data_IF_231417322478
#
_entry.id   IF_231417322478
#
_cell.length_a   1.000
_cell.length_b   1.000
_cell.length_c   1.000
_cell.angle_alpha   90.00
_cell.angle_beta   90.00
_cell.angle_gamma   90.00
#
_symmetry.space_group_name_H-M   'P 1'
#
loop_
_entity.id
_entity.type
_entity.pdbx_description
1 polymer ?
#
# COMPACT_ATOMS: atom_id res chain seq x y z
N UNK A 1 18.01 -21.72 -11.42
CA UNK A 1 18.59 -20.18 -11.40
C UNK A 1 17.06 -19.41 -11.00
N UNK A 2 16.84 -18.63 -9.87
CA UNK A 2 16.02 -18.11 -10.10
C UNK A 2 15.45 -16.77 -10.61
N UNK A 3 14.20 -16.62 -11.25
CA UNK A 3 14.17 -15.45 -12.14
C UNK A 3 14.32 -14.46 -11.29
N UNK A 4 15.19 -13.77 -11.61
CA UNK A 4 15.72 -12.27 -11.31
C UNK A 4 15.19 -11.35 -12.13
N UNK A 5 13.79 -11.54 -12.36
CA UNK A 5 12.37 -10.44 -12.84
C UNK A 5 11.76 -10.21 -11.72
N UNK A 6 11.66 -8.84 -11.64
CA UNK A 6 10.46 -8.41 -10.57
C UNK A 6 9.21 -8.75 -10.55
N UNK A 7 8.63 -9.12 -9.84
CA UNK A 7 7.09 -9.29 -10.11
C UNK A 7 6.42 -8.19 -10.24
N UNK A 8 5.70 -8.15 -11.45
CA UNK A 8 4.89 -6.81 -11.71
C UNK A 8 3.73 -6.52 -10.08
N UNK A 9 4.01 -5.17 -9.84
CA UNK A 9 3.24 -4.40 -8.48
C UNK A 9 4.49 -4.71 -7.47
N UNK A 10 5.35 -5.52 -7.36
CA UNK A 10 6.54 -6.17 -6.25
C UNK A 10 6.67 -4.69 -6.00
N UNK A 11 6.96 -4.89 -4.21
CA UNK A 11 7.78 -3.80 -3.52
C UNK A 11 9.39 -4.24 -3.21
N UNK A 12 9.68 -3.28 -3.26
CA UNK A 12 11.82 -3.56 -3.17
C UNK A 12 12.22 -1.98 -2.34
N UNK A 13 13.27 -2.60 -1.22
CA UNK A 13 14.01 -1.15 -0.83
C UNK A 13 15.48 -1.24 -1.54
N UNK A 14 15.62 -0.39 -1.34
CA UNK A 14 17.53 -0.08 -1.83
C UNK A 14 18.01 -0.51 -0.37
N UNK A 15 19.25 -0.15 -0.59
CA UNK A 15 20.41 -0.54 0.49
C UNK A 15 20.17 1.02 2.28
N UNK A 16 19.70 1.96 1.23
CA UNK A 16 19.08 3.33 2.22
C UNK A 16 18.27 2.90 3.12
N UNK A 17 16.76 1.91 2.40
CA UNK A 17 15.32 1.91 2.88
C UNK A 17 14.30 2.39 2.36
N UNK A 18 15.04 3.18 1.09
CA UNK A 18 13.70 3.65 0.20
C UNK A 18 12.67 2.66 -0.42
N UNK A 19 11.91 2.88 -0.39
CA UNK A 19 10.65 1.90 -0.90
C UNK A 19 10.51 2.45 -1.98
N UNK A 20 10.20 1.15 -3.06
CA UNK A 20 9.90 1.23 -4.65
C UNK A 20 8.79 0.18 -4.86
N UNK A 21 8.03 0.68 -6.00
CA UNK A 21 6.93 -0.25 -6.30
C UNK A 21 7.93 -0.52 -7.88
N UNK A 22 7.67 -1.32 -8.41
CA UNK A 22 7.76 -1.88 -9.76
C UNK A 22 6.71 -2.15 -10.63
N UNK A 23 6.97 -1.21 -11.91
CA UNK A 23 6.02 -1.24 -12.37
C UNK A 23 6.04 -1.80 -14.16
N UNK A 24 7.23 -1.66 -14.11
CA UNK A 24 7.63 -3.07 -15.38
C UNK A 24 8.80 -2.70 -16.22
N UNK A 25 8.95 -2.99 -17.49
CA UNK A 25 10.27 -3.28 -18.19
C UNK A 25 10.09 -2.37 -19.42
N UNK A 26 11.23 -1.15 -19.68
CA UNK A 26 10.80 -0.23 -20.81
C UNK A 26 12.36 -0.95 -21.37
N UNK A 27 12.85 -0.40 -23.04
CA UNK A 27 13.65 -0.52 -23.64
C UNK A 27 14.22 0.80 -24.35
N UNK A 28 15.68 0.91 -23.69
CA UNK A 28 16.17 1.93 -24.03
C UNK A 28 16.26 2.57 -25.57
N UNK A 29 15.78 3.35 -26.35
CA UNK A 29 15.64 3.78 -27.43
C UNK A 29 17.09 3.53 -28.69
N UNK A 30 18.09 4.28 -27.82
CA UNK A 30 18.97 4.19 -28.08
C UNK A 30 20.08 3.22 -28.25
N UNK A 31 20.49 2.60 -27.21
CA UNK A 31 21.25 1.50 -27.03
C UNK A 31 20.29 -0.01 -27.06
N UNK A 32 19.04 0.08 -26.73
CA UNK A 32 18.27 -1.23 -26.75
C UNK A 32 18.46 -2.07 -25.39
N UNK A 33 19.19 -1.48 -24.67
CA UNK A 33 19.08 -1.92 -22.99
C UNK A 33 18.00 -1.88 -22.85
N UNK A 34 17.54 -3.36 -21.75
CA UNK A 34 16.77 -3.43 -20.80
C UNK A 34 16.50 -2.35 -19.61
N UNK A 35 15.46 -1.66 -19.09
CA UNK A 35 15.42 -0.92 -18.24
C UNK A 35 14.27 -1.68 -17.31
N UNK A 36 14.41 -1.57 -16.24
CA UNK A 36 13.08 -2.00 -14.92
C UNK A 36 12.69 -0.74 -14.49
N UNK A 37 11.11 -0.36 -14.52
CA UNK A 37 10.83 1.13 -14.08
C UNK A 37 10.53 0.64 -12.84
N UNK A 38 10.68 1.52 -11.95
CA UNK A 38 10.52 1.64 -10.62
C UNK A 38 9.86 3.14 -10.16
N UNK A 39 9.06 3.44 -8.78
CA UNK A 39 8.04 3.89 -8.57
C UNK A 39 8.79 4.38 -7.14
N UNK A 40 9.43 5.16 -6.63
CA UNK A 40 9.85 5.47 -5.23
C UNK A 40 8.15 5.92 -4.62
N UNK A 41 8.16 5.02 -3.39
CA UNK A 41 6.82 5.07 -2.69
C UNK A 41 6.31 7.08 -2.11
N UNK A 42 7.74 7.33 -1.48
CA UNK A 42 7.03 8.80 -1.02
C UNK A 42 7.21 9.99 -1.86
N UNK A 43 7.97 9.81 -2.92
CA UNK A 43 8.06 10.93 -4.27
C UNK A 43 7.24 11.10 -5.17
N UNK A 44 6.72 10.13 -5.30
CA UNK A 44 6.05 9.40 -6.51
C UNK A 44 6.96 9.35 -7.89
N UNK A 45 8.57 9.07 -7.87
CA UNK A 45 9.23 9.82 -8.85
C UNK A 45 9.37 7.83 -9.55
N UNK A 46 9.37 8.42 -10.83
CA UNK A 46 10.04 7.11 -11.47
C UNK A 46 11.22 7.08 -12.14
N UNK A 47 12.02 5.90 -11.31
CA UNK A 47 13.45 5.48 -12.08
C UNK A 47 13.39 4.20 -12.83
N UNK A 48 14.10 4.54 -13.35
CA UNK A 48 14.18 3.96 -15.03
C UNK A 48 15.63 2.92 -14.30
N UNK A 49 16.19 1.68 -13.87
CA UNK A 49 17.50 1.31 -13.44
C UNK A 49 17.05 -0.18 -14.67
N UNK A 50 19.11 -0.36 -14.66
CA UNK A 50 19.64 -1.61 -15.37
C UNK A 50 19.46 -2.84 -14.88
N UNK A 51 18.84 -4.16 -15.26
CA UNK A 51 18.97 -5.19 -14.59
C UNK A 51 19.86 -5.26 -13.42
N UNK A 52 21.85 -5.43 -13.73
CA UNK A 52 22.76 -5.40 -13.15
C UNK A 52 22.78 -4.37 -12.25
N UNK A 53 22.24 -3.06 -12.10
CA UNK A 53 21.96 -2.14 -10.86
C UNK A 53 21.09 -2.87 -10.03
N UNK A 54 19.80 -2.78 -10.61
CA UNK A 54 18.86 -3.51 -9.28
C UNK A 54 19.14 -4.63 -8.83
N UNK A 55 19.82 -5.53 -9.02
CA UNK A 55 20.46 -6.43 -8.63
C UNK A 55 21.34 -6.55 -7.01
N UNK A 56 21.64 -5.19 -7.44
CA UNK A 56 22.99 -5.02 -6.62
C UNK A 56 22.60 -4.29 -5.19
N UNK A 57 21.78 -3.31 -5.60
CA UNK A 57 20.89 -2.31 -4.70
C UNK A 57 20.04 -2.64 -4.51
N UNK A 58 18.74 -3.20 -4.38
CA UNK A 58 17.83 -3.70 -4.40
C UNK A 58 17.36 -4.94 -3.91
N UNK A 59 16.43 -5.12 -2.61
CA UNK A 59 16.18 -6.28 -1.91
C UNK A 59 14.63 -6.46 -2.44
N UNK A 60 14.02 -7.72 -2.25
CA UNK A 60 12.40 -7.87 -2.39
C UNK A 60 12.02 -7.35 -1.08
N UNK A 61 11.73 -6.47 -0.81
CA UNK A 61 10.40 -5.82 0.42
C UNK A 61 9.62 -7.27 0.67
N UNK A 62 9.37 -7.45 1.73
CA UNK A 62 8.06 -8.52 2.38
C UNK A 62 7.05 -7.76 1.35
N UNK A 63 5.65 -8.49 1.41
CA UNK A 63 4.31 -8.26 1.20
C UNK A 63 4.03 -6.32 1.44
N UNK A 64 3.58 -6.32 0.36
CA UNK A 64 3.37 -4.65 0.54
C UNK A 64 2.70 -4.61 1.90
N UNK A 65 3.14 -3.66 2.93
CA UNK A 65 2.34 -3.65 3.96
C UNK A 65 0.71 -2.99 3.80
N UNK A 66 0.62 -1.96 2.88
CA UNK A 66 -0.36 -1.48 2.83
C UNK A 66 -1.69 -2.67 2.31
N UNK A 67 -0.97 -3.59 1.41
CA UNK A 67 -1.80 -4.39 0.71
C UNK A 67 -1.86 -5.81 1.97
N UNK A 68 -1.03 -6.27 2.88
CA UNK A 68 -1.28 -6.62 3.76
C UNK A 68 -2.57 -6.06 4.84
N UNK A 69 -2.12 -5.05 5.21
CA UNK A 69 -3.19 -4.40 6.17
C UNK A 69 -4.74 -4.25 5.64
N UNK A 70 -4.31 -3.65 4.32
CA UNK A 70 -6.13 -3.56 3.30
C UNK A 70 -6.51 -5.18 3.59
N UNK A 71 -6.02 -6.27 3.08
CA UNK A 71 -6.34 -7.70 3.16
C UNK A 71 -6.59 -8.03 4.76
N UNK A 72 -5.79 -7.64 6.04
CA UNK A 72 -6.41 -8.46 7.14
C UNK A 72 -7.48 -7.55 7.59
N UNK A 73 -7.56 -5.99 7.10
CA UNK A 73 -8.75 -5.56 7.02
C UNK A 73 -10.15 -5.71 6.48
N UNK A 74 -9.69 -6.18 5.24
CA UNK A 74 -11.48 -6.62 4.43
C UNK A 74 -11.65 -7.92 5.04
N UNK A 75 -10.55 -8.76 5.27
CA UNK A 75 -11.17 -9.87 6.14
C UNK A 75 -11.63 -10.22 7.88
N UNK A 76 -11.03 -9.20 8.18
CA UNK A 76 -11.37 -9.23 9.80
C UNK A 76 -12.97 -9.22 9.78
N UNK A 77 -13.22 -10.44 11.02
CA UNK A 77 -14.61 -10.73 11.07
C UNK A 77 -15.63 -9.96 11.96
N UNK A 78 -14.98 -9.14 12.32
CA UNK A 78 -15.82 -7.51 13.15
C UNK A 78 -15.40 -6.50 13.23
N UNK A 79 -16.35 -5.58 13.27
CA UNK A 79 -15.64 -4.05 13.15
C UNK A 79 -14.99 -3.66 14.43
N UNK A 80 -15.00 -4.04 15.88
CA UNK A 80 -13.84 -4.02 16.64
C UNK A 80 -12.32 -4.85 15.75
N UNK A 81 -12.07 -5.29 15.38
CA UNK A 81 -10.98 -6.10 14.79
C UNK A 81 -10.73 -4.91 13.76
N UNK A 82 -11.79 -4.58 12.47
CA UNK A 82 -11.28 -3.63 11.86
C UNK A 82 -10.58 -2.38 12.68
N UNK A 83 -11.85 -1.87 13.48
CA UNK A 83 -11.08 -0.64 14.15
C UNK A 83 -9.95 -0.40 14.81
N UNK A 84 -8.86 -1.89 15.81
CA UNK A 84 -7.89 -2.18 16.07
C UNK A 84 -7.24 -2.36 14.84
N UNK A 85 -7.36 -3.01 13.97
CA UNK A 85 -6.18 -2.91 12.62
C UNK A 85 -5.96 -1.33 12.20
N UNK A 86 -7.33 -0.80 12.36
CA UNK A 86 -7.34 0.88 12.16
C UNK A 86 -6.17 1.61 12.65
N UNK A 87 -6.47 1.59 14.20
CA UNK A 87 -5.91 1.94 15.26
C UNK A 87 -4.46 1.82 15.35
N UNK A 88 -3.91 0.51 15.10
CA UNK A 88 -2.84 0.21 14.90
C UNK A 88 -1.27 0.56 14.22
N UNK A 89 -1.92 1.13 12.80
CA UNK A 89 -1.33 0.81 11.90
C UNK A 89 -1.76 2.28 11.06
N UNK A 90 -1.61 3.47 11.95
CA UNK A 90 -1.87 4.47 11.54
C UNK A 90 -1.18 5.42 10.50
N UNK A 91 0.34 4.75 11.05
CA UNK A 91 1.53 5.49 10.31
C UNK A 91 1.63 4.82 8.72
N UNK A 92 0.92 4.10 8.80
CA UNK A 92 0.64 3.51 7.17
C UNK A 92 -0.80 3.38 6.67
N UNK A 93 -1.79 4.31 6.94
CA UNK A 93 -2.68 4.85 6.20
C UNK A 93 -2.39 5.88 5.15
N UNK A 94 -2.31 5.39 4.27
CA UNK A 94 -2.50 6.49 2.88
C UNK A 94 -3.18 6.91 2.94
N UNK A 95 -3.46 8.41 2.06
CA UNK A 95 -4.98 8.40 1.66
C UNK A 95 -5.37 7.49 0.81
N UNK A 96 -5.20 6.58 -0.33
CA UNK A 96 -5.41 5.35 -0.79
C UNK A 96 -5.54 4.52 -0.10
N UNK A 97 -5.20 3.68 0.93
CA UNK A 97 -5.46 3.21 1.94
C UNK A 97 -7.12 3.40 2.54
N UNK A 98 -7.05 4.90 3.12
CA UNK A 98 -8.42 5.56 3.57
C UNK A 98 -9.31 5.33 2.57
N UNK A 99 -9.36 5.48 1.56
CA UNK A 99 -10.57 5.48 0.72
C UNK A 99 -10.76 4.62 0.40
N UNK A 100 -9.92 3.11 0.40
CA UNK A 100 -10.56 1.56 -0.11
C UNK A 100 -11.20 1.12 1.13
N UNK A 101 -10.37 1.70 2.25
CA UNK A 101 -11.29 1.59 3.38
C UNK A 101 -12.83 1.95 3.78
N UNK A 102 -12.71 3.27 3.55
CA UNK A 102 -13.90 3.87 3.28
C UNK A 102 -15.15 3.08 2.44
N UNK A 103 -14.94 2.92 0.79
CA UNK A 103 -15.38 2.35 0.31
C UNK A 103 -15.87 0.63 0.53
N UNK A 104 -15.21 0.10 1.32
CA UNK A 104 -15.21 -1.10 2.06
C UNK A 104 -16.43 -1.05 3.38
N UNK A 105 -16.89 -0.02 3.90
CA UNK A 105 -17.27 0.18 4.74
C UNK A 105 -19.14 1.40 4.17
N UNK A 106 -19.07 0.89 3.00
CA UNK A 106 -20.24 2.55 2.95
C UNK A 106 -20.24 3.17 2.95
N UNK A 107 -18.78 3.87 3.41
CA UNK A 107 -19.07 5.25 3.53
C UNK A 107 -17.77 6.37 2.88
N UNK A 108 -18.97 7.73 2.66
CA UNK A 108 -18.18 8.79 1.79
C UNK A 108 -17.43 9.41 2.40
N UNK A 109 -16.30 9.56 2.16
CA UNK A 109 -15.60 10.27 2.85
C UNK A 109 -15.77 11.87 2.02
N UNK A 110 -15.95 13.15 3.08
CA UNK A 110 -15.81 14.78 2.75
C UNK A 110 -14.90 15.41 2.97
N UNK A 111 -13.42 14.45 2.56
CA UNK A 111 -12.51 15.32 2.98
C UNK A 111 -11.19 14.90 2.72
N UNK A 112 -10.21 15.26 1.61
CA UNK A 112 -8.93 14.84 0.83
C UNK A 112 -7.87 14.87 1.86
N UNK A 113 -8.04 15.54 3.34
CA UNK A 113 -6.90 15.01 4.15
C UNK A 113 -6.80 13.71 5.10
N UNK A 114 -5.71 12.90 4.97
CA UNK A 114 -5.76 11.62 5.65
C UNK A 114 -6.07 12.00 6.79
N UNK A 115 -5.52 12.63 7.80
CA UNK A 115 -5.63 12.69 9.31
C UNK A 115 -7.18 12.60 9.48
N UNK A 116 -8.02 13.53 8.92
CA UNK A 116 -9.33 13.47 8.91
C UNK A 116 -10.15 12.56 8.03
N UNK A 117 -9.72 11.81 6.99
CA UNK A 117 -10.63 10.81 6.92
C UNK A 117 -10.28 9.27 7.85
N UNK A 118 -9.36 9.21 8.20
CA UNK A 118 -9.01 8.50 9.47
C UNK A 118 -10.11 8.70 10.83
N UNK A 119 -10.11 9.65 11.15
CA UNK A 119 -11.33 9.69 12.27
C UNK A 119 -12.25 9.73 11.96
N UNK A 120 -12.75 10.13 10.69
CA UNK A 120 -14.03 9.94 10.28
C UNK A 120 -14.62 8.20 10.01
N UNK A 121 -13.72 7.68 9.98
CA UNK A 121 -13.55 5.71 9.60
C UNK A 121 -13.35 5.43 11.01
N UNK A 122 -12.87 6.16 11.76
CA UNK A 122 -12.53 5.52 13.55
C UNK A 122 -14.28 5.90 14.02
N UNK A 123 -14.37 6.89 13.56
CA UNK A 123 -16.44 7.14 14.09
C UNK A 123 -17.04 6.17 13.55
N UNK A 124 -17.00 6.10 12.32
CA UNK A 124 -18.06 5.45 11.69
C UNK A 124 -18.06 4.28 12.45
N UNK A 125 -16.82 3.16 12.10
CA UNK A 125 -16.76 1.78 12.85
C UNK A 125 -17.40 2.09 14.18
N UNK A 126 -17.16 2.80 15.19
CA UNK A 126 -17.41 3.27 16.73
C UNK A 126 -18.62 3.07 16.68
N UNK A 127 -19.58 3.80 15.56
CA UNK A 127 -20.87 3.88 15.53
C UNK A 127 -21.54 2.81 15.32
N UNK A 128 -21.26 2.10 14.17
CA UNK A 128 -21.36 0.37 13.88
C UNK A 128 -21.67 -0.36 14.76
N UNK A 129 -20.52 -0.81 15.97
CA UNK A 129 -19.94 -1.31 16.87
C UNK A 129 -21.27 -1.25 17.68
N UNK A 130 -21.75 -0.42 18.35
CA UNK A 130 -22.42 0.13 18.93
C UNK A 130 -24.10 0.28 18.57
N UNK A 131 -24.24 -0.07 17.34
CA UNK A 131 -25.38 -0.29 16.80
C UNK A 131 -25.94 -1.56 16.63
N UNK A 132 -24.74 -2.17 16.30
CA UNK A 132 -24.69 -4.13 16.02
C UNK A 132 -25.04 -4.76 17.24
N UNK A 133 -24.18 -4.38 18.62
CA UNK A 133 -24.19 -5.11 19.56
C UNK A 133 -25.57 -4.60 20.38
N UNK A 134 -26.51 -4.19 19.71
CA UNK A 134 -28.00 -3.77 20.09
C UNK A 134 -29.29 -4.51 19.54
N UNK A 135 -28.86 -5.51 18.41
CA UNK A 135 -29.51 -6.07 17.73
C UNK A 135 -29.99 -7.48 18.26
N UNK A 136 -29.24 -8.07 19.11
CA UNK A 136 -29.46 -8.97 19.56
C UNK A 136 -30.26 -8.99 21.12
#
# INVERSE_FOLDING_TARGET
>A
MENLRPEEGGIYHSLSGTVYRYLGMARHCQTGEELLIFQEKETQILQAVTVPYFTKEFQKAGEDPEQGLLYAFLNADSNEEKLILLQQNRSEMTEAVLETVAQSLDYTLDSSDPDRMFLDLEQCLRTKIKYERRRI
#
